data_IF_646571321418
#
_entry.id   IF_646571321418
#
_cell.length_a   1.000
_cell.length_b   1.000
_cell.length_c   1.000
_cell.angle_alpha   90.00
_cell.angle_beta   90.00
_cell.angle_gamma   90.00
#
_symmetry.space_group_name_H-M   'P 1'
#
loop_
_entity.id
_entity.type
_entity.pdbx_description
1 polymer ?
#
# COMPACT_ATOMS: atom_id res chain seq x y z
N UNK A 1 -39.28 -43.54 32.97
CA UNK A 1 -38.18 -43.07 32.28
C UNK A 1 -37.68 -42.09 31.73
N UNK A 2 -37.22 -41.46 32.61
CA UNK A 2 -36.95 -39.63 32.35
C UNK A 2 -35.56 -40.12 31.42
N UNK A 3 -35.43 -39.59 29.86
CA UNK A 3 -34.41 -39.27 29.35
C UNK A 3 -33.47 -38.32 29.90
N UNK A 4 -32.56 -38.39 29.70
CA UNK A 4 -32.02 -36.65 30.61
C UNK A 4 -31.98 -35.85 29.75
N UNK A 5 -32.15 -34.93 30.33
CA UNK A 5 -31.97 -33.45 29.59
C UNK A 5 -30.74 -33.08 28.54
N UNK A 6 -29.95 -33.79 28.58
CA UNK A 6 -28.50 -34.10 27.78
C UNK A 6 -29.03 -35.00 26.56
N UNK A 7 -29.43 -36.07 26.91
CA UNK A 7 -29.86 -36.86 26.02
C UNK A 7 -30.88 -36.16 24.84
N UNK A 8 -31.68 -35.23 25.38
CA UNK A 8 -32.70 -35.00 24.54
C UNK A 8 -31.84 -33.67 23.62
N UNK A 9 -31.10 -32.67 24.55
CA UNK A 9 -30.26 -31.52 23.85
C UNK A 9 -28.97 -32.35 22.82
N UNK A 10 -28.42 -33.19 23.07
CA UNK A 10 -27.85 -33.98 21.83
C UNK A 10 -28.37 -34.71 20.79
N UNK A 11 -29.91 -35.58 21.22
CA UNK A 11 -30.40 -35.41 19.58
C UNK A 11 -30.93 -34.33 18.71
N UNK A 12 -30.95 -33.18 19.78
CA UNK A 12 -31.06 -31.50 18.70
C UNK A 12 -30.54 -31.00 18.22
N UNK A 13 -29.05 -31.14 18.67
CA UNK A 13 -27.56 -30.92 17.83
C UNK A 13 -27.86 -31.50 16.37
N UNK A 14 -27.56 -32.88 17.05
CA UNK A 14 -27.28 -33.93 15.69
C UNK A 14 -28.54 -33.71 14.95
N UNK A 15 -30.10 -32.70 14.99
CA UNK A 15 -30.87 -32.72 13.99
C UNK A 15 -30.62 -31.71 13.30
N UNK A 16 -29.72 -30.44 14.13
CA UNK A 16 -29.66 -29.20 13.54
C UNK A 16 -28.52 -28.87 12.84
N UNK A 17 -27.64 -30.50 12.83
CA UNK A 17 -26.46 -30.29 11.92
C UNK A 17 -25.57 -29.20 12.43
N UNK A 18 -25.39 -29.47 13.66
CA UNK A 18 -23.89 -28.50 14.65
C UNK A 18 -23.26 -29.71 15.25
N UNK A 19 -22.90 -30.55 14.16
CA UNK A 19 -21.68 -31.54 14.05
C UNK A 19 -20.51 -30.86 13.87
N UNK A 20 -19.31 -30.60 15.54
CA UNK A 20 -18.69 -29.86 15.57
C UNK A 20 -17.48 -30.10 14.06
N UNK A 21 -17.08 -29.19 14.08
CA UNK A 21 -16.60 -28.84 12.23
C UNK A 21 -15.02 -30.47 12.47
N UNK A 22 -15.46 -31.36 12.62
CA UNK A 22 -14.18 -32.15 12.34
C UNK A 22 -13.52 -32.80 11.03
N UNK A 23 -14.17 -32.34 10.33
CA UNK A 23 -13.58 -32.42 8.80
C UNK A 23 -12.37 -31.76 8.32
N UNK A 24 -11.97 -30.80 8.60
CA UNK A 24 -10.99 -29.78 8.60
C UNK A 24 -9.70 -30.94 8.84
N UNK A 25 -8.99 -31.17 7.99
CA UNK A 25 -7.29 -31.46 8.23
C UNK A 25 -6.36 -30.17 7.96
N UNK A 26 -5.25 -30.71 8.71
CA UNK A 26 -4.53 -30.00 8.79
C UNK A 26 -3.78 -29.69 7.36
N UNK A 27 -4.10 -30.51 6.76
CA UNK A 27 -3.67 -30.62 4.78
C UNK A 27 -4.44 -29.77 4.18
N UNK A 28 -5.56 -29.81 4.69
CA UNK A 28 -6.73 -28.63 3.75
C UNK A 28 -6.38 -26.87 4.41
N UNK A 29 -5.39 -26.66 4.97
CA UNK A 29 -5.48 -25.09 5.39
C UNK A 29 -3.29 -25.06 4.57
N UNK A 30 -3.67 -23.76 3.40
CA UNK A 30 -2.83 -23.49 2.82
C UNK A 30 -2.19 -22.22 4.30
N UNK A 31 -1.58 -22.99 5.25
CA UNK A 31 -0.77 -21.83 6.09
C UNK A 31 -0.04 -20.81 5.39
N UNK A 32 1.18 -21.24 4.34
CA UNK A 32 1.62 -20.44 3.99
C UNK A 32 1.44 -19.48 2.77
N UNK A 33 0.07 -19.52 2.13
CA UNK A 33 -0.60 -18.93 1.22
C UNK A 33 -1.13 -18.10 1.90
N UNK A 34 -2.30 -18.25 3.43
CA UNK A 34 -2.83 -17.41 4.17
C UNK A 34 -1.72 -16.38 4.49
N UNK A 35 -0.92 -16.79 4.99
CA UNK A 35 0.18 -15.68 5.89
C UNK A 35 0.75 -14.96 4.69
N UNK A 36 1.02 -15.32 3.63
CA UNK A 36 1.25 -14.39 2.55
C UNK A 36 0.26 -12.90 1.92
N UNK A 37 -1.06 -13.68 2.45
CA UNK A 37 -1.98 -13.11 2.16
C UNK A 37 -2.51 -11.90 3.33
N UNK A 38 -2.32 -12.48 4.42
CA UNK A 38 -2.39 -11.33 5.49
C UNK A 38 -0.78 -10.04 5.86
N UNK A 39 0.06 -10.84 4.88
CA UNK A 39 1.07 -9.88 4.84
C UNK A 39 0.99 -8.65 3.94
N UNK A 40 0.30 -9.26 2.57
CA UNK A 40 -0.58 -8.35 1.37
C UNK A 40 -1.30 -7.30 1.88
N UNK A 41 -1.78 -7.71 3.02
CA UNK A 41 -3.53 -6.62 3.81
C UNK A 41 -2.18 -6.26 5.07
N UNK A 42 -1.32 -5.94 5.03
CA UNK A 42 -0.83 -5.31 6.24
C UNK A 42 -1.09 -5.74 7.41
N UNK A 43 -1.53 -6.74 7.62
CA UNK A 43 -2.30 -7.66 8.85
C UNK A 43 -0.85 -8.00 10.22
N UNK A 44 0.48 -7.52 9.68
CA UNK A 44 1.42 -8.06 9.65
C UNK A 44 1.84 -8.14 11.54
N UNK A 45 0.86 -7.28 12.43
CA UNK A 45 0.76 -6.61 13.26
C UNK A 45 -0.32 -7.72 14.15
N UNK A 46 -0.80 -8.45 13.38
CA UNK A 46 -1.84 -10.06 14.09
C UNK A 46 -0.73 -10.75 14.53
N UNK A 47 -0.14 -11.32 13.54
CA UNK A 47 1.17 -11.93 14.07
C UNK A 47 2.38 -11.67 15.00
N UNK A 48 2.10 -10.55 14.95
CA UNK A 48 3.04 -10.05 16.45
C UNK A 48 2.34 -10.53 17.86
N UNK A 49 1.28 -11.00 17.80
CA UNK A 49 0.83 -10.95 18.68
C UNK A 49 1.00 -12.23 19.92
N UNK A 50 1.81 -11.91 20.47
CA UNK A 50 2.32 -13.22 20.92
C UNK A 50 1.86 -14.39 21.42
N UNK A 51 1.80 -15.84 21.21
CA UNK A 51 1.16 -16.84 21.12
C UNK A 51 0.40 -17.63 23.04
N UNK A 52 1.35 -16.54 23.83
CA UNK A 52 1.02 -16.65 25.36
C UNK A 52 -0.31 -16.39 25.52
N UNK A 53 -0.26 -14.95 24.73
CA UNK A 53 -2.00 -13.78 25.00
C UNK A 53 -3.22 -14.44 24.27
N UNK A 54 -2.51 -15.16 23.28
CA UNK A 54 -3.60 -16.03 22.16
C UNK A 54 -4.05 -17.20 23.30
N UNK A 55 -3.59 -17.71 23.91
CA UNK A 55 -3.78 -19.31 24.85
C UNK A 55 -4.46 -18.46 25.78
N UNK A 56 -4.10 -17.38 26.52
CA UNK A 56 -5.01 -16.85 27.51
C UNK A 56 -6.85 -16.45 27.17
N UNK A 57 -6.56 -16.33 25.71
CA UNK A 57 -7.85 -15.99 24.93
C UNK A 57 -9.21 -17.22 24.81
N UNK A 58 -7.96 -18.31 24.45
CA UNK A 58 -8.77 -19.67 24.62
C UNK A 58 -9.59 -19.91 25.66
N UNK A 59 -9.07 -19.53 27.12
CA UNK A 59 -9.36 -19.68 28.12
C UNK A 59 -10.82 -18.74 28.69
N UNK A 60 -11.24 -18.09 27.80
CA UNK A 60 -11.94 -17.10 28.01
C UNK A 60 -13.54 -17.73 27.18
N UNK A 61 -13.06 -18.08 25.91
CA UNK A 61 -14.16 -18.23 24.91
C UNK A 61 -15.18 -19.82 25.35
N UNK A 62 -14.46 -20.90 25.96
CA UNK A 62 -14.65 -22.02 26.21
C UNK A 62 -14.94 -22.40 27.94
N UNK A 63 -15.83 -21.85 28.50
CA UNK A 63 -15.87 -22.32 30.06
C UNK A 63 -17.51 -22.27 30.16
N UNK A 64 -18.22 -22.91 30.71
CA UNK A 64 -19.54 -23.18 31.27
C UNK A 64 -19.67 -21.79 32.61
N UNK A 65 -21.09 -21.33 32.38
CA UNK A 65 -21.31 -20.52 33.09
C UNK A 65 -20.94 -20.19 35.04
N UNK A 66 -20.50 -21.75 35.26
CA UNK A 66 -20.29 -21.76 36.85
C UNK A 66 -18.93 -21.59 37.33
N UNK A 67 -18.05 -20.51 36.88
CA UNK A 67 -16.57 -20.30 37.59
C UNK A 67 -16.75 -19.54 38.62
N UNK A 68 -15.66 -20.44 39.61
CA UNK A 68 -15.33 -19.64 41.23
C UNK A 68 -15.55 -17.94 40.98
N UNK A 69 -16.23 -17.19 41.80
CA UNK A 69 -16.11 -16.12 42.08
C UNK A 69 -14.25 -15.05 41.90
N UNK A 70 -13.96 -15.84 42.68
CA UNK A 70 -12.55 -15.61 42.56
C UNK A 70 -11.41 -15.64 40.60
N UNK A 71 -12.15 -16.46 40.16
CA UNK A 71 -11.63 -16.70 38.84
C UNK A 71 -12.74 -15.34 37.99
N UNK A 72 -13.80 -15.15 37.92
CA UNK A 72 -14.69 -14.24 37.39
C UNK A 72 -13.64 -13.07 37.67
N UNK A 73 -13.04 -12.92 39.34
CA UNK A 73 -12.42 -11.32 39.52
C UNK A 73 -10.76 -11.20 39.28
N UNK A 74 -10.40 -12.09 38.85
CA UNK A 74 -8.92 -12.08 37.96
C UNK A 74 -9.30 -11.92 36.48
N UNK A 75 -10.16 -12.20 35.99
CA UNK A 75 -10.32 -12.03 35.10
C UNK A 75 -10.79 -10.80 34.72
N UNK A 76 -11.98 -10.34 35.24
CA UNK A 76 -12.26 -8.77 35.58
C UNK A 76 -10.87 -7.70 35.59
N UNK A 77 -9.82 -7.83 36.45
CA UNK A 77 -8.55 -7.64 36.41
C UNK A 77 -8.08 -7.54 35.27
N UNK A 78 -7.80 -8.35 34.58
CA UNK A 78 -7.33 -8.73 33.41
C UNK A 78 -8.13 -7.81 32.44
N UNK A 79 -9.42 -7.89 32.04
CA UNK A 79 -10.21 -6.98 31.30
C UNK A 79 -9.74 -5.53 31.55
N UNK A 80 -9.81 -4.85 32.61
CA UNK A 80 -9.28 -3.65 33.14
C UNK A 80 -8.05 -3.01 32.50
N UNK A 81 -7.20 -3.84 32.83
CA UNK A 81 -5.54 -3.46 32.80
C UNK A 81 -5.65 -3.46 31.22
N UNK A 82 -6.21 -4.51 30.15
CA UNK A 82 -6.11 -4.18 28.63
C UNK A 82 -6.79 -3.16 28.66
N UNK A 83 -8.08 -2.86 29.04
CA UNK A 83 -8.94 -1.72 28.70
C UNK A 83 -8.14 0.16 29.12
N UNK A 84 -7.20 -0.38 30.09
CA UNK A 84 -6.41 0.49 30.45
C UNK A 84 -4.99 1.25 29.36
N UNK A 85 -4.63 -0.25 28.90
CA UNK A 85 -3.58 0.12 27.90
C UNK A 85 -3.85 0.37 26.45
N UNK A 86 -5.03 0.01 26.00
CA UNK A 86 -5.28 0.68 25.13
C UNK A 86 -5.92 1.95 24.86
N UNK A 87 -6.39 2.19 26.06
CA UNK A 87 -6.64 3.75 26.20
C UNK A 87 -5.55 4.43 26.26
N UNK A 88 -4.18 4.42 26.46
CA UNK A 88 -2.95 5.01 26.27
C UNK A 88 -2.52 4.86 25.29
N UNK A 89 -2.65 3.69 24.18
CA UNK A 89 -2.20 3.81 23.42
C UNK A 89 -2.77 4.76 22.62
N UNK A 90 -4.45 4.86 22.38
CA UNK A 90 -5.75 5.88 22.08
C UNK A 90 -4.92 7.40 22.08
N UNK A 91 -4.71 7.62 23.55
CA UNK A 91 -4.06 8.70 23.73
C UNK A 91 -2.93 9.38 23.01
N UNK A 92 -1.89 8.37 22.84
CA UNK A 92 -0.44 8.86 22.06
C UNK A 92 -1.04 8.39 20.62
N UNK A 93 -2.19 7.80 20.21
CA UNK A 93 -2.62 7.83 18.21
C UNK A 93 -2.87 9.36 18.41
N UNK A 94 -3.63 10.11 18.99
CA UNK A 94 -4.68 10.85 18.97
C UNK A 94 -3.55 12.36 19.15
N UNK A 95 -2.22 12.51 20.06
CA UNK A 95 -1.39 13.25 20.09
C UNK A 95 -0.67 13.39 18.96
N UNK A 96 -0.29 12.39 18.25
CA UNK A 96 0.80 11.67 17.24
C UNK A 96 -0.33 12.34 15.88
N UNK A 97 -1.59 12.43 15.69
CA UNK A 97 -2.70 12.85 14.63
C UNK A 97 -2.42 14.03 14.51
N UNK A 98 -1.37 14.62 13.39
CA UNK A 98 -1.42 16.11 13.54
C UNK A 98 -2.31 16.03 12.08
N UNK A 99 -3.70 16.02 12.40
CA UNK A 99 -5.07 16.10 11.04
C UNK A 99 -4.44 17.33 10.32
N UNK A 100 -3.74 18.47 10.62
CA UNK A 100 -3.61 19.57 9.97
C UNK A 100 -2.86 18.93 8.42
N UNK A 101 -1.81 18.29 9.05
CA UNK A 101 -0.67 17.91 8.02
C UNK A 101 -1.09 17.05 6.84
N UNK A 102 -2.54 15.85 7.14
CA UNK A 102 -3.02 15.14 6.13
C UNK A 102 -4.14 15.72 5.37
N UNK A 103 -4.68 16.92 5.83
CA UNK A 103 -6.05 17.73 5.57
C UNK A 103 -5.13 18.55 4.22
N UNK A 104 -3.90 18.90 4.44
CA UNK A 104 -2.86 19.28 3.13
C UNK A 104 -2.24 18.74 1.86
N UNK A 105 -2.52 16.92 2.51
CA UNK A 105 -2.04 16.39 1.32
C UNK A 105 -2.73 16.60 -0.18
N UNK A 106 -3.55 16.68 -0.01
CA UNK A 106 -4.72 16.60 -1.28
C UNK A 106 -4.59 18.12 -1.78
N UNK A 107 -4.28 19.16 -1.16
CA UNK A 107 -4.23 20.41 -2.16
C UNK A 107 -2.41 20.21 -2.50
N UNK A 108 -1.63 20.03 -1.68
CA UNK A 108 -0.18 19.55 -2.68
C UNK A 108 -0.56 18.26 -3.40
N UNK A 109 -1.03 17.39 -3.54
CA UNK A 109 -1.13 16.55 -4.63
C UNK A 109 -1.43 17.64 -6.17
N UNK A 110 -2.63 18.34 -5.71
CA UNK A 110 -3.37 18.87 -7.35
C UNK A 110 -2.19 19.62 -7.43
N UNK A 111 -1.61 20.82 -6.31
CA UNK A 111 -0.15 21.84 -6.90
C UNK A 111 0.99 20.71 -7.16
N UNK A 112 1.07 19.67 -7.12
CA UNK A 112 2.34 19.03 -7.44
C UNK A 112 1.93 18.05 -9.07
N UNK A 113 0.19 18.04 -9.58
CA UNK A 113 0.47 17.72 -10.46
C UNK A 113 0.55 18.73 -11.58
N UNK A 114 -0.09 19.87 -10.94
CA UNK A 114 -0.14 21.09 -11.65
C UNK A 114 1.38 21.48 -12.88
N UNK A 115 2.16 21.32 -11.24
CA UNK A 115 3.01 21.65 -11.69
C UNK A 115 4.22 20.88 -12.63
N UNK A 116 3.99 19.35 -12.58
CA UNK A 116 4.80 18.35 -13.24
C UNK A 116 3.97 18.60 -14.74
N UNK A 117 3.19 18.96 -15.40
CA UNK A 117 2.16 19.32 -16.05
C UNK A 117 3.08 20.48 -17.13
N UNK A 118 3.23 21.43 -16.48
CA UNK A 118 4.22 22.63 -16.37
C UNK A 118 4.97 22.44 -17.14
N UNK A 119 5.89 21.71 -16.40
CA UNK A 119 7.39 21.10 -16.69
C UNK A 119 7.32 20.32 -17.83
N UNK A 120 6.25 19.48 -17.96
CA UNK A 120 6.38 18.10 -19.28
C UNK A 120 6.13 19.03 -20.36
N UNK A 121 5.28 19.89 -20.26
CA UNK A 121 4.97 21.11 -21.44
C UNK A 121 6.14 21.64 -22.02
N UNK A 122 6.64 22.27 -20.91
CA UNK A 122 8.06 22.91 -21.29
C UNK A 122 8.99 22.16 -22.12
N UNK A 123 9.36 20.93 -21.14
CA UNK A 123 10.72 20.55 -21.59
C UNK A 123 9.85 19.72 -23.05
N UNK A 124 8.77 19.49 -23.47
CA UNK A 124 8.11 19.34 -24.92
C UNK A 124 8.46 21.01 -25.86
N UNK A 125 8.44 22.28 -25.62
CA UNK A 125 8.86 23.05 -26.30
C UNK A 125 9.87 23.16 -26.45
N UNK A 126 11.33 23.11 -24.93
CA UNK A 126 12.05 23.49 -25.57
C UNK A 126 12.81 21.99 -26.68
N UNK A 127 12.37 21.24 -26.79
CA UNK A 127 12.72 19.96 -27.89
C UNK A 127 12.39 20.63 -28.99
N UNK A 128 11.17 20.99 -29.19
CA UNK A 128 10.89 21.30 -30.29
C UNK A 128 11.45 22.64 -30.88
N UNK A 129 12.01 23.37 -30.18
CA UNK A 129 13.05 24.58 -29.86
C UNK A 129 14.04 24.27 -30.59
N UNK A 130 14.82 23.30 -29.73
CA UNK A 130 16.34 22.69 -30.18
C UNK A 130 16.40 21.74 -31.64
N UNK A 131 15.02 21.22 -31.87
CA UNK A 131 15.11 21.01 -33.25
C UNK A 131 15.36 22.14 -34.11
N UNK A 132 14.27 23.09 -34.10
CA UNK A 132 13.90 23.87 -35.23
C UNK A 132 15.95 24.67 -34.82
N UNK A 133 16.55 24.48 -34.21
CA UNK A 133 17.68 25.18 -33.50
C UNK A 133 18.96 24.37 -34.75
N UNK A 134 18.82 23.12 -34.56
CA UNK A 134 19.71 21.98 -35.70
C UNK A 134 19.08 22.35 -36.88
N UNK A 135 18.15 22.49 -37.41
CA UNK A 135 17.55 22.79 -38.46
C UNK A 135 17.96 23.84 -39.20
N UNK A 136 18.12 25.13 -38.32
CA UNK A 136 18.63 26.42 -39.18
C UNK A 136 20.00 26.29 -38.69
N UNK A 137 20.62 25.63 -38.37
CA UNK A 137 21.99 25.38 -38.50
C UNK A 137 22.25 24.62 -39.58
N UNK A 138 21.78 23.76 -39.90
CA UNK A 138 21.93 22.71 -41.26
C UNK A 138 21.80 23.42 -42.64
N UNK A 139 21.13 24.52 -42.43
CA UNK A 139 20.31 25.28 -43.27
C UNK A 139 21.46 26.17 -43.77
N UNK A 140 21.92 27.01 -42.61
CA UNK A 140 22.85 27.87 -42.57
C UNK A 140 24.00 27.64 -43.08
N UNK A 141 24.51 26.18 -42.76
CA UNK A 141 25.68 25.55 -43.61
C UNK A 141 25.82 25.11 -44.41
N UNK A 142 24.69 25.17 -45.28
CA UNK A 142 24.05 24.39 -46.52
C UNK A 142 24.59 26.00 -47.42
N UNK A 143 23.79 26.74 -46.65
CA UNK A 143 24.19 28.63 -47.67
C UNK A 143 25.70 28.93 -47.19
N UNK A 144 26.22 28.60 -46.51
CA UNK A 144 27.44 28.80 -46.48
C UNK A 144 28.63 28.16 -47.24
N UNK A 145 28.18 27.18 -47.39
CA UNK A 145 28.72 26.18 -48.28
C UNK A 145 28.93 26.39 -50.16
N UNK A 146 27.53 26.64 -50.64
CA UNK A 146 27.05 27.02 -52.00
C UNK A 146 27.80 28.86 -52.23
N UNK A 147 27.51 29.53 -50.93
CA UNK A 147 28.32 30.69 -51.45
C UNK A 147 29.88 30.50 -51.53
N UNK A 148 30.39 29.63 -50.94
CA UNK A 148 32.06 29.83 -50.71
C UNK A 148 32.12 28.53 -52.15
N UNK A 149 31.59 27.57 -52.40
CA UNK A 149 31.42 27.30 -54.21
C UNK A 149 31.37 27.90 -54.91
N UNK A 150 30.22 29.29 -55.08
CA UNK A 150 30.13 30.25 -55.94
C UNK A 150 31.56 31.25 -56.30
N UNK A 151 31.93 31.65 -55.03
CA UNK A 151 33.17 32.63 -54.83
C UNK A 151 34.60 31.83 -55.38
N UNK A 152 34.30 30.57 -55.18
CA UNK A 152 35.81 29.81 -55.98
C UNK A 152 35.78 29.59 -57.44
N UNK A 153 34.10 29.61 -58.45
CA UNK A 153 33.87 29.58 -59.42
C UNK A 153 34.53 30.61 -59.75
N UNK A 154 33.81 31.82 -59.16
CA UNK A 154 34.42 33.35 -59.69
C UNK A 154 35.43 33.51 -60.06
N UNK A 155 36.53 33.11 -58.78
CA UNK A 155 37.91 33.45 -58.61
C UNK A 155 38.22 32.87 -59.58
N UNK A 156 38.24 31.44 -60.38
CA UNK A 156 38.74 30.55 -61.67
C UNK A 156 38.21 31.41 -62.60
N UNK A 157 37.09 31.61 -62.71
CA UNK A 157 36.65 32.39 -63.88
C UNK A 157 37.43 33.68 -64.25
N UNK A 158 37.91 34.53 -63.60
CA UNK A 158 38.59 36.23 -63.27
C UNK A 158 40.03 35.68 -63.35
N UNK A 159 40.87 34.83 -62.84
CA UNK A 159 41.90 34.16 -64.05
C UNK A 159 42.04 33.58 -64.85
N UNK A 160 41.12 33.11 -65.03
CA UNK A 160 40.99 32.86 -66.39
C UNK A 160 40.51 33.76 -67.44
N UNK A 161 40.40 35.17 -67.04
CA UNK A 161 40.20 36.21 -68.33
C UNK A 161 41.21 37.00 -67.93
N UNK A 162 41.99 37.31 -66.85
CA UNK A 162 43.33 38.11 -66.88
C UNK A 162 44.30 37.74 -67.12
N UNK A 163 44.59 36.01 -67.99
CA UNK A 163 45.35 35.50 -68.60
C UNK A 163 45.16 35.64 -70.08
#
# INVERSE_FOLDING_TARGET
MQESLEDRVAAIEKVLGIDEATDAKPSDFDVVGLQKRMSSLGLDRVMKIPLVKLKNLKNLSSKPYSQPLSERLTHIVFCENLIRQRVDLLKEFEERLQTDKVALVSQQEKQLSDIAQDVQTSLERWKEYTMDLEKFKTEYFAVVSALRERIDEMEKAVALAEC
#
